data_IF_658085946344
#
_entry.id   IF_658085946344
#
_cell.length_a   1.000
_cell.length_b   1.000
_cell.length_c   1.000
_cell.angle_alpha   90.00
_cell.angle_beta   90.00
_cell.angle_gamma   90.00
#
_symmetry.space_group_name_H-M   'P 1'
#
loop_
_entity.id
_entity.type
_entity.pdbx_description
1 polymer ?
#
# COMPACT_ATOMS: atom_id res chain seq x y z
N UNK A 1 -94.01 -26.30 39.29
CA UNK A 1 -93.23 -25.65 38.60
C UNK A 1 -93.35 -24.23 38.99
N UNK A 2 -92.09 -23.95 39.41
CA UNK A 2 -91.94 -23.14 40.11
C UNK A 2 -90.90 -22.09 39.05
N UNK A 3 -91.86 -20.78 38.56
CA UNK A 3 -90.77 -20.21 37.67
C UNK A 3 -89.18 -19.59 38.02
N UNK A 4 -88.70 -19.44 37.66
CA UNK A 4 -87.04 -19.63 37.93
C UNK A 4 -86.81 -18.04 37.40
N UNK A 5 -88.42 -17.23 37.10
CA UNK A 5 -87.96 -15.64 36.79
C UNK A 5 -87.99 -14.60 37.67
N UNK A 6 -88.34 -15.05 38.87
CA UNK A 6 -88.95 -14.15 40.16
C UNK A 6 -87.85 -14.18 41.59
N UNK A 7 -86.43 -14.53 41.39
CA UNK A 7 -85.20 -14.26 41.89
C UNK A 7 -84.65 -12.54 41.47
N UNK A 8 -84.63 -11.35 42.44
CA UNK A 8 -84.12 -10.13 42.20
C UNK A 8 -82.30 -10.86 42.20
N UNK A 9 -81.84 -11.32 42.96
CA UNK A 9 -80.43 -11.85 43.29
C UNK A 9 -79.86 -12.38 42.28
N UNK A 10 -80.73 -13.49 41.37
CA UNK A 10 -80.37 -13.94 40.08
C UNK A 10 -79.87 -13.15 38.80
N UNK A 11 -81.13 -12.24 38.76
CA UNK A 11 -81.07 -11.00 37.73
C UNK A 11 -80.01 -10.10 37.92
N UNK A 12 -79.77 -9.73 39.38
CA UNK A 12 -78.59 -9.14 39.15
C UNK A 12 -77.42 -9.60 39.14
N UNK A 13 -77.09 -10.88 39.38
CA UNK A 13 -75.43 -11.46 39.09
C UNK A 13 -75.75 -11.93 37.36
N UNK A 14 -76.76 -12.43 36.86
CA UNK A 14 -76.30 -11.94 35.64
C UNK A 14 -76.40 -10.86 34.56
N UNK A 15 -76.66 -9.54 35.09
CA UNK A 15 -76.72 -8.75 34.68
C UNK A 15 -74.60 -8.17 34.99
N UNK A 16 -73.86 -8.37 35.90
CA UNK A 16 -73.05 -8.10 36.48
C UNK A 16 -72.17 -9.13 35.74
N UNK A 17 -72.48 -10.69 35.26
CA UNK A 17 -71.68 -11.26 34.73
C UNK A 17 -71.83 -10.78 33.15
N UNK A 18 -72.56 -10.01 32.32
CA UNK A 18 -73.05 -9.44 31.43
C UNK A 18 -72.04 -7.76 31.27
N UNK A 19 -72.20 -7.17 32.03
CA UNK A 19 -71.36 -6.12 32.57
C UNK A 19 -70.34 -6.52 32.28
N UNK A 20 -69.34 -7.36 33.25
CA UNK A 20 -67.73 -7.45 33.09
C UNK A 20 -67.77 -7.87 31.75
N UNK A 21 -68.33 -8.83 30.94
CA UNK A 21 -68.16 -9.63 29.42
C UNK A 21 -68.01 -8.42 28.41
N UNK A 22 -68.60 -6.65 28.71
CA UNK A 22 -68.85 -6.33 27.61
C UNK A 22 -67.73 -5.54 28.32
N UNK A 23 -67.34 -5.13 29.26
CA UNK A 23 -66.35 -4.30 29.78
C UNK A 23 -65.03 -5.00 29.00
N UNK A 24 -64.59 -6.18 29.30
CA UNK A 24 -63.41 -6.92 28.85
C UNK A 24 -63.30 -7.06 27.27
N UNK A 25 -64.34 -7.09 26.49
CA UNK A 25 -64.24 -7.08 25.00
C UNK A 25 -64.05 -5.19 24.63
N UNK A 26 -64.75 -4.71 25.18
CA UNK A 26 -64.20 -2.90 25.01
C UNK A 26 -62.65 -2.75 25.23
N UNK A 27 -62.46 -3.16 26.28
CA UNK A 27 -60.81 -3.42 27.06
C UNK A 27 -60.10 -3.73 26.23
N UNK A 28 -60.15 -5.03 25.64
CA UNK A 28 -59.82 -5.84 24.61
C UNK A 28 -59.32 -5.16 23.62
N UNK A 29 -60.32 -4.80 23.09
CA UNK A 29 -60.55 -4.27 21.48
C UNK A 29 -59.77 -2.54 21.46
N UNK A 30 -59.89 -1.78 22.60
CA UNK A 30 -59.29 -0.59 23.02
C UNK A 30 -57.64 -0.96 22.85
N UNK A 31 -57.17 -2.12 23.73
CA UNK A 31 -55.52 -2.33 23.39
C UNK A 31 -55.19 -3.05 22.35
N UNK A 32 -56.23 -3.51 21.64
CA UNK A 32 -55.80 -3.89 19.99
C UNK A 32 -55.23 -2.97 19.31
N UNK A 33 -56.59 -1.87 19.15
CA UNK A 33 -56.36 -0.57 18.32
C UNK A 33 -55.11 0.37 18.97
N UNK A 34 -54.82 0.57 19.95
CA UNK A 34 -53.75 1.22 20.42
C UNK A 34 -52.54 0.64 19.76
N UNK A 35 -52.36 -0.95 20.03
CA UNK A 35 -51.05 -2.03 19.44
C UNK A 35 -51.02 -1.37 18.03
N UNK A 36 -52.22 -1.37 17.33
CA UNK A 36 -52.06 -1.61 15.89
C UNK A 36 -51.78 -0.29 15.49
N UNK A 37 -52.15 0.85 16.54
CA UNK A 37 -51.63 2.33 15.84
C UNK A 37 -49.96 2.78 16.31
N UNK A 38 -49.41 2.33 17.43
CA UNK A 38 -48.35 1.93 18.08
C UNK A 38 -47.41 0.99 16.88
N UNK A 39 -47.90 0.26 16.55
CA UNK A 39 -47.20 -0.98 15.67
C UNK A 39 -46.98 0.62 14.29
N UNK A 40 -48.36 1.12 13.64
CA UNK A 40 -48.35 1.72 12.64
C UNK A 40 -47.07 2.93 12.83
N UNK A 41 -47.05 3.94 13.68
CA UNK A 41 -46.25 4.77 14.25
C UNK A 41 -44.29 4.27 14.27
N UNK A 42 -44.42 3.22 14.34
CA UNK A 42 -42.84 2.46 15.23
C UNK A 42 -42.54 2.34 13.37
N UNK A 43 -43.06 1.98 12.70
CA UNK A 43 -43.42 1.21 11.22
C UNK A 43 -42.78 2.88 10.05
N UNK A 44 -43.57 3.17 10.77
CA UNK A 44 -43.20 5.31 9.46
C UNK A 44 -42.11 5.72 10.07
N UNK A 45 -41.79 5.50 11.75
CA UNK A 45 -40.49 6.28 12.10
C UNK A 45 -39.16 5.56 11.67
N UNK A 46 -39.37 4.29 11.88
CA UNK A 46 -38.20 3.60 10.93
C UNK A 46 -38.21 3.59 9.96
N UNK A 47 -39.01 3.64 9.13
CA UNK A 47 -38.70 3.77 7.29
C UNK A 47 -38.34 5.21 7.23
N UNK A 48 -38.52 5.98 7.70
CA UNK A 48 -37.67 7.13 7.52
C UNK A 48 -36.53 7.78 8.10
N UNK A 49 -36.23 6.41 9.21
CA UNK A 49 -35.04 6.16 9.78
C UNK A 49 -33.86 5.16 8.78
N UNK A 50 -35.03 4.43 8.34
CA UNK A 50 -34.05 3.40 7.38
C UNK A 50 -33.72 4.97 5.99
N UNK A 51 -34.38 5.45 6.08
CA UNK A 51 -34.63 6.53 4.44
C UNK A 51 -33.06 7.33 4.57
N UNK A 52 -33.44 7.85 5.90
CA UNK A 52 -31.85 9.34 6.51
C UNK A 52 -31.02 8.20 6.37
N UNK A 53 -31.39 6.72 7.07
CA UNK A 53 -29.45 6.58 7.41
C UNK A 53 -28.60 5.98 5.43
N UNK A 54 -29.77 5.49 4.44
CA UNK A 54 -29.14 5.21 3.52
C UNK A 54 -28.76 6.48 2.83
N UNK A 55 -29.41 7.68 2.84
CA UNK A 55 -28.83 9.17 2.20
C UNK A 55 -27.78 9.27 2.88
N UNK A 56 -27.60 9.03 4.17
CA UNK A 56 -26.40 9.28 4.81
C UNK A 56 -24.99 8.25 4.08
N UNK A 57 -25.34 7.07 3.83
CA UNK A 57 -24.46 6.27 3.56
C UNK A 57 -24.15 6.36 2.09
N UNK A 58 -24.91 6.51 1.21
CA UNK A 58 -24.61 7.42 0.18
C UNK A 58 -23.73 8.66 -0.50
N UNK A 59 -23.95 9.51 0.43
CA UNK A 59 -23.60 10.85 0.71
C UNK A 59 -21.60 10.45 1.55
N UNK A 60 -22.03 9.47 2.30
CA UNK A 60 -20.70 9.28 2.98
C UNK A 60 -20.02 8.98 1.49
N UNK A 61 -20.37 7.64 1.18
CA UNK A 61 -19.44 6.81 -0.27
C UNK A 61 -19.35 7.70 -1.03
N UNK A 62 -19.89 8.54 -1.97
CA UNK A 62 -19.51 9.95 -2.91
C UNK A 62 -18.60 10.58 -2.15
N UNK A 63 -18.89 11.17 -0.88
CA UNK A 63 -17.33 12.15 -0.70
C UNK A 63 -16.57 10.82 -0.17
N UNK A 64 -16.30 9.83 0.12
CA UNK A 64 -14.96 8.75 -0.09
C UNK A 64 -14.48 8.81 -1.51
N UNK A 65 -15.43 8.57 -2.68
CA UNK A 65 -14.94 8.54 -3.95
C UNK A 65 -14.06 9.44 -4.42
N UNK A 66 -14.58 10.52 -3.79
CA UNK A 66 -14.75 12.41 -4.48
C UNK A 66 -13.07 11.91 -3.48
N UNK A 67 -13.04 12.01 -2.32
CA UNK A 67 -11.49 12.05 -1.57
C UNK A 67 -10.50 11.49 -2.19
N UNK A 68 -10.37 10.35 -2.35
CA UNK A 68 -9.72 9.22 -3.20
C UNK A 68 -9.54 9.21 -4.54
N UNK A 69 -10.50 10.12 -5.58
CA UNK A 69 -10.20 10.58 -7.12
C UNK A 69 -9.29 11.66 -6.48
N UNK A 70 -9.53 12.45 -6.27
CA UNK A 70 -8.35 13.78 -5.76
C UNK A 70 -7.38 13.29 -5.20
N UNK A 71 -6.88 12.16 -4.08
CA UNK A 71 -5.70 11.74 -3.80
C UNK A 71 -4.84 11.16 -4.88
N UNK A 72 -5.84 10.54 -5.64
CA UNK A 72 -4.78 9.73 -7.02
C UNK A 72 -4.55 10.65 -8.23
N UNK A 73 -5.41 11.89 -8.36
CA UNK A 73 -5.15 12.39 -9.32
C UNK A 73 -3.75 13.41 -8.77
N UNK A 74 -3.58 13.75 -7.48
CA UNK A 74 -2.71 14.81 -6.54
C UNK A 74 -1.48 13.88 -6.57
N UNK A 75 -1.81 12.46 -6.20
CA UNK A 75 -0.22 11.63 -6.60
C UNK A 75 0.30 11.28 -8.11
N UNK A 76 -0.40 10.97 -8.92
CA UNK A 76 -0.26 11.14 -10.10
C UNK A 76 0.52 12.40 -11.01
N UNK A 77 -0.17 13.56 -10.34
CA UNK A 77 0.46 14.63 -10.70
C UNK A 77 2.01 14.79 -10.22
N UNK A 78 1.94 14.51 -9.16
CA UNK A 78 3.20 14.57 -8.39
C UNK A 78 4.21 13.82 -9.01
N UNK A 79 4.23 12.70 -9.51
CA UNK A 79 4.76 11.55 -9.64
C UNK A 79 5.15 11.59 -11.06
N UNK A 80 4.38 12.69 -12.07
CA UNK A 80 4.35 12.77 -13.65
C UNK A 80 5.56 14.07 -13.24
N UNK A 81 5.21 14.65 -12.67
CA UNK A 81 6.27 16.41 -12.16
C UNK A 81 7.61 15.72 -11.69
N UNK A 82 7.67 14.85 -11.33
CA UNK A 82 8.64 13.99 -10.46
C UNK A 82 9.53 13.37 -11.62
N UNK A 83 9.14 12.30 -12.52
CA UNK A 83 9.72 12.36 -13.55
C UNK A 83 9.93 12.59 -14.38
N UNK A 84 10.00 14.06 -14.67
CA UNK A 84 9.98 15.04 -15.89
C UNK A 84 11.10 15.83 -15.37
N UNK A 85 11.18 15.97 -13.85
CA UNK A 85 12.38 16.82 -12.92
C UNK A 85 13.97 15.55 -13.45
N UNK A 86 13.48 14.41 -13.17
CA UNK A 86 14.32 13.91 -13.48
C UNK A 86 14.77 13.53 -14.37
N UNK A 87 13.99 13.34 -15.53
CA UNK A 87 14.37 13.36 -17.01
C UNK A 87 15.47 14.62 -17.21
N UNK A 88 14.91 15.93 -16.98
CA UNK A 88 15.44 17.21 -17.23
C UNK A 88 17.29 17.26 -16.49
N UNK A 89 17.53 16.62 -15.40
CA UNK A 89 18.42 16.16 -14.45
C UNK A 89 19.38 15.25 -15.13
N UNK A 90 18.81 14.10 -15.58
CA UNK A 90 19.91 13.15 -16.70
C UNK A 90 19.99 13.72 -17.85
N UNK A 91 18.95 14.58 -18.67
CA UNK A 91 19.61 15.41 -19.76
C UNK A 91 20.84 16.28 -19.76
N UNK A 92 20.68 17.19 -18.51
CA UNK A 92 21.57 18.38 -18.36
C UNK A 92 22.84 17.24 -18.14
N UNK A 93 22.80 16.44 -17.10
CA UNK A 93 23.98 15.56 -16.73
C UNK A 93 24.60 14.70 -18.06
N UNK A 94 23.79 14.57 -19.16
CA UNK A 94 24.80 14.27 -20.59
C UNK A 94 25.35 15.44 -21.32
N UNK A 95 24.44 16.81 -21.16
CA UNK A 95 25.36 17.89 -21.86
C UNK A 95 26.37 18.21 -20.93
N UNK A 96 26.58 17.76 -20.05
CA UNK A 96 27.80 18.09 -18.88
C UNK A 96 28.71 17.66 -19.42
N UNK A 97 28.88 15.56 -19.66
CA UNK A 97 29.39 14.37 -20.11
C UNK A 97 30.16 15.00 -21.37
N UNK A 98 29.56 15.43 -22.54
CA UNK A 98 29.30 16.28 -23.57
C UNK A 98 30.03 17.23 -23.59
N UNK A 99 29.93 18.44 -22.94
CA UNK A 99 30.92 19.31 -22.88
C UNK A 99 32.27 19.10 -22.23
N UNK A 100 32.76 18.13 -21.42
CA UNK A 100 33.53 18.14 -20.80
C UNK A 100 34.49 16.97 -21.39
N UNK A 101 34.23 16.17 -22.23
CA UNK A 101 34.57 15.74 -23.20
C UNK A 101 35.10 16.57 -24.37
N UNK A 102 34.69 17.29 -24.92
CA UNK A 102 34.47 18.53 -25.91
C UNK A 102 35.20 19.67 -25.86
N UNK A 103 37.05 19.62 -26.00
CA UNK A 103 37.85 20.31 -26.09
C UNK A 103 39.03 19.56 -25.30
N UNK A 104 38.92 18.52 -25.13
CA UNK A 104 39.91 17.81 -23.85
C UNK A 104 40.53 16.71 -25.08
N UNK A 105 41.76 16.89 -25.00
CA UNK A 105 42.10 15.74 -25.93
C UNK A 105 43.38 14.77 -24.97
N UNK A 106 42.85 14.94 -23.88
CA UNK A 106 43.18 14.77 -22.31
C UNK A 106 42.48 13.53 -21.74
N UNK A 107 42.26 12.21 -22.17
CA UNK A 107 40.75 11.56 -20.97
C UNK A 107 40.80 11.33 -19.90
N UNK A 108 42.18 11.22 -19.40
CA UNK A 108 42.97 11.24 -17.88
C UNK A 108 42.11 12.24 -16.86
N UNK A 109 42.42 13.43 -17.59
CA UNK A 109 41.82 14.95 -17.28
C UNK A 109 40.01 14.37 -17.47
N UNK A 110 39.62 14.46 -18.18
CA UNK A 110 38.13 14.04 -17.92
C UNK A 110 37.42 12.84 -17.15
N UNK A 111 38.15 11.89 -16.81
CA UNK A 111 38.36 10.89 -15.85
C UNK A 111 38.39 11.37 -14.25
N UNK A 112 39.37 12.24 -14.19
CA UNK A 112 39.58 13.05 -12.96
C UNK A 112 38.16 14.25 -12.58
N UNK A 113 38.15 14.73 -13.49
CA UNK A 113 36.64 15.18 -13.18
C UNK A 113 35.31 14.45 -12.90
N UNK A 114 35.07 13.86 -13.80
CA UNK A 114 34.01 13.04 -13.42
C UNK A 114 34.00 12.08 -11.96
N UNK A 115 35.36 11.66 -11.46
CA UNK A 115 35.85 11.23 -10.27
C UNK A 115 35.42 12.36 -9.23
N UNK A 116 35.95 13.46 -9.67
CA UNK A 116 35.38 14.54 -8.66
C UNK A 116 33.45 14.64 -8.73
N UNK A 117 32.86 14.33 -9.75
CA UNK A 117 31.53 14.87 -9.53
C UNK A 117 30.81 13.47 -9.24
N UNK A 118 31.32 12.61 -9.25
CA UNK A 118 30.99 11.48 -8.43
C UNK A 118 30.46 11.21 -6.82
N UNK A 119 32.19 11.66 -6.23
CA UNK A 119 32.04 11.95 -5.29
C UNK A 119 31.21 13.22 -4.56
N UNK A 120 30.78 13.81 -5.55
CA UNK A 120 29.97 15.10 -4.73
C UNK A 120 28.71 14.22 -5.06
N UNK A 121 28.16 13.70 -5.51
CA UNK A 121 26.70 12.94 -5.87
C UNK A 121 26.67 12.01 -4.69
N UNK A 122 27.86 11.71 -3.87
CA UNK A 122 28.02 10.57 -3.03
C UNK A 122 27.94 9.23 -3.38
N UNK A 123 28.71 8.98 -4.83
CA UNK A 123 29.10 7.94 -5.74
C UNK A 123 30.45 7.76 -5.38
N UNK A 124 30.63 6.69 -4.68
CA UNK A 124 31.84 5.93 -4.58
C UNK A 124 32.48 4.67 -5.54
N UNK A 125 32.97 4.75 -6.49
CA UNK A 125 33.88 3.56 -7.74
C UNK A 125 34.78 2.70 -6.64
N UNK A 126 33.77 1.61 -6.89
CA UNK A 126 34.82 0.48 -6.26
C UNK A 126 35.48 -0.27 -7.19
N UNK A 127 37.09 -0.01 -8.01
CA UNK A 127 37.72 -0.57 -8.45
C UNK A 127 38.58 -1.78 -8.37
N UNK A 128 38.58 -2.13 -7.12
CA UNK A 128 39.73 -2.98 -6.27
C UNK A 128 38.70 -4.25 -5.65
N UNK A 129 39.15 -5.39 -5.53
CA UNK A 129 38.40 -6.79 -4.97
C UNK A 129 38.39 -6.55 -3.58
N UNK A 130 38.75 -6.06 -3.13
CA UNK A 130 38.71 -5.45 -1.42
C UNK A 130 37.48 -6.60 -0.57
N UNK A 131 36.47 -6.15 -1.27
CA UNK A 131 34.84 -6.44 -1.05
C UNK A 131 34.21 -6.98 -2.39
N UNK A 132 34.14 -8.32 -2.52
CA UNK A 132 33.64 -8.75 -4.45
C UNK A 132 31.69 -8.49 -3.75
N UNK A 133 31.44 -8.58 -2.53
CA UNK A 133 29.74 -8.59 -2.32
C UNK A 133 29.29 -7.53 -3.82
N UNK A 134 30.28 -6.65 -3.79
CA UNK A 134 29.29 -5.50 -5.10
C UNK A 134 29.43 -6.30 -6.54
N UNK A 135 30.22 -7.34 -6.56
CA UNK A 135 30.94 -7.61 -7.89
C UNK A 135 29.72 -9.31 -8.17
N UNK A 136 29.42 -9.39 -9.45
CA UNK A 136 29.27 -10.37 -10.25
C UNK A 136 30.33 -11.50 -10.75
N UNK A 137 30.63 -12.52 -10.59
CA UNK A 137 32.04 -13.44 -10.80
C UNK A 137 31.71 -13.94 -12.19
N UNK A 138 32.29 -13.49 -13.21
CA UNK A 138 31.84 -14.67 -14.68
C UNK A 138 32.41 -16.01 -14.97
N UNK A 139 33.32 -16.01 -14.00
CA UNK A 139 33.94 -17.24 -14.42
C UNK A 139 33.73 -18.50 -13.25
N UNK A 140 32.81 -18.90 -12.96
CA UNK A 140 32.10 -19.65 -11.72
C UNK A 140 32.84 -21.08 -12.35
N UNK A 141 32.95 -21.35 -13.46
CA UNK A 141 33.60 -22.61 -13.86
C UNK A 141 35.06 -23.00 -13.72
N UNK A 142 34.96 -24.26 -12.49
CA UNK A 142 36.34 -24.77 -12.20
C UNK A 142 37.46 -24.45 -11.29
N UNK A 143 37.54 -23.29 -10.69
CA UNK A 143 38.63 -22.78 -9.48
C UNK A 143 38.10 -22.66 -8.40
N UNK A 144 37.63 -23.73 -7.59
CA UNK A 144 37.24 -23.26 -6.39
C UNK A 144 38.32 -22.82 -5.13
N UNK A 145 39.47 -22.89 -5.85
CA UNK A 145 40.46 -22.42 -5.21
C UNK A 145 41.14 -21.02 -5.91
N UNK A 146 40.45 -20.01 -6.49
CA UNK A 146 40.92 -18.61 -6.97
C UNK A 146 41.62 -17.99 -5.77
N UNK A 147 43.04 -17.73 -6.07
CA UNK A 147 43.92 -17.33 -5.22
C UNK A 147 43.98 -15.53 -5.65
N UNK A 148 43.17 -15.01 -6.52
CA UNK A 148 43.25 -13.55 -7.07
C UNK A 148 41.85 -13.44 -7.86
N UNK A 149 41.73 -12.08 -7.57
CA UNK A 149 40.21 -11.81 -8.58
C UNK A 149 40.89 -10.43 -9.22
N UNK A 150 40.27 -10.30 -10.19
CA UNK A 150 40.48 -8.69 -11.18
C UNK A 150 38.96 -8.44 -11.42
N UNK A 151 39.22 -6.96 -11.27
CA UNK A 151 37.89 -6.06 -11.65
C UNK A 151 38.16 -5.93 -13.14
N UNK A 152 37.10 -6.34 -14.11
CA UNK A 152 36.97 -6.00 -15.52
C UNK A 152 35.81 -4.93 -15.41
N UNK A 153 35.03 -4.38 -14.50
CA UNK A 153 34.31 -3.44 -14.35
C UNK A 153 33.66 -2.67 -13.10
N UNK A 154 33.82 -1.63 -12.73
CA UNK A 154 34.05 -1.35 -11.50
C UNK A 154 32.45 -1.15 -11.18
N UNK A 155 32.37 -1.68 -9.59
CA UNK A 155 31.02 -1.34 -9.06
C UNK A 155 30.59 0.20 -8.51
N UNK A 156 29.82 0.88 -8.25
CA UNK A 156 28.94 2.10 -7.77
C UNK A 156 28.33 1.64 -6.53
N UNK A 157 29.02 2.13 -5.27
CA UNK A 157 28.22 2.42 -4.09
C UNK A 157 27.77 3.75 -3.63
N UNK A 158 26.68 3.82 -3.10
CA UNK A 158 25.91 4.90 -1.99
C UNK A 158 26.35 5.29 -0.95
N UNK A 159 27.58 6.31 -0.90
CA UNK A 159 28.45 6.50 -0.22
C UNK A 159 27.66 6.76 1.60
N UNK A 160 26.72 7.15 1.16
CA UNK A 160 26.07 7.24 2.62
C UNK A 160 24.93 6.12 3.27
N UNK A 161 24.48 5.14 2.85
CA UNK A 161 23.93 4.19 2.83
C UNK A 161 24.51 2.94 2.85
N UNK A 162 25.86 2.72 1.80
CA UNK A 162 26.33 1.15 1.47
C UNK A 162 25.47 0.86 0.24
N UNK A 163 24.52 1.13 0.06
CA UNK A 163 23.64 0.87 -1.62
C UNK A 163 24.45 0.34 -2.66
N UNK A 164 24.45 -0.69 -3.05
CA UNK A 164 25.01 -0.90 -4.36
C UNK A 164 23.95 0.14 -5.18
N UNK A 165 24.25 1.20 -6.08
CA UNK A 165 23.78 1.69 -7.35
C UNK A 165 23.91 0.89 -8.66
N UNK A 166 25.35 0.40 -8.85
CA UNK A 166 25.48 -0.58 -10.07
C UNK A 166 26.47 -1.60 -9.77
N UNK A 167 26.15 -2.73 -9.84
CA UNK A 167 27.07 -4.30 -9.65
C UNK A 167 28.09 -3.78 -10.74
N UNK A 168 29.80 -4.06 -10.07
CA UNK A 168 30.40 -4.35 -11.10
C UNK A 168 30.82 -5.79 -11.53
N UNK A 169 31.91 -5.89 -12.42
CA UNK A 169 31.91 -7.48 -12.48
C UNK A 169 33.86 -7.50 -12.73
N UNK A 170 33.83 -8.70 -11.96
CA UNK A 170 35.73 -9.67 -11.71
C UNK A 170 35.75 -10.72 -12.50
N UNK A 171 36.61 -11.23 -12.79
CA UNK A 171 37.06 -12.40 -13.09
C UNK A 171 38.27 -13.55 -11.83
N UNK A 172 37.92 -14.35 -12.10
CA UNK A 172 39.04 -15.19 -11.37
C UNK A 172 40.16 -15.30 -12.08
N UNK A 173 41.67 -15.02 -11.76
CA UNK A 173 43.24 -15.09 -12.26
C UNK A 173 43.33 -16.70 -12.25
N UNK A 174 44.03 -17.21 -13.05
CA UNK A 174 44.19 -18.78 -12.45
C UNK A 174 45.77 -18.69 -11.77
N UNK A 175 46.00 -19.57 -10.87
CA UNK A 175 46.83 -19.63 -9.35
C UNK A 175 47.97 -20.20 -10.43
N UNK A 176 49.20 -19.29 -10.73
CA UNK A 176 50.09 -20.15 -11.61
C UNK A 176 50.82 -21.29 -10.93
N UNK A 177 50.95 -22.21 -11.11
CA UNK A 177 51.72 -22.70 -10.39
C UNK A 177 52.42 -23.35 -11.39
N UNK A 178 53.29 -22.59 -11.47
CA UNK A 178 54.74 -22.19 -11.86
C UNK A 178 56.20 -22.96 -11.16
N UNK A 179 56.35 -23.63 -10.68
CA UNK A 179 57.69 -24.65 -10.12
C UNK A 179 57.55 -26.08 -10.94
N UNK A 180 57.82 -26.09 -12.41
CA UNK A 180 58.82 -27.26 -12.87
C UNK A 180 59.70 -26.91 -13.63
N UNK A 181 61.13 -26.40 -12.66
CA UNK A 181 62.37 -26.21 -13.36
C UNK A 181 63.15 -27.50 -13.44
N UNK A 182 62.65 -28.48 -14.18
CA UNK A 182 63.65 -29.43 -14.78
C UNK A 182 65.08 -28.93 -14.84
N UNK A 183 66.17 -29.25 -14.04
CA UNK A 183 67.08 -28.84 -13.78
C UNK A 183 68.06 -30.37 -14.03
N UNK A 184 68.43 -30.51 -15.64
CA UNK A 184 69.28 -31.61 -15.73
C UNK A 184 71.21 -31.25 -15.54
N UNK A 185 71.48 -31.98 -14.65
CA UNK A 185 72.75 -32.08 -14.17
C UNK A 185 73.28 -33.49 -14.28
#
# INVERSE_FOLDING_TARGET
MGDALADPGVLFEKLTMKLASQVDKAASKAGLKASQELSRKLTEELDDAIRVAMSTADKVGTLVRQAVQAAVDDTLRTAVLDATRVRDQQLAQLALIDRTAWGTDDIEAVRLRVDAEMKRAGLTRLATPADLTPFDIMDLEEHNDAASYEVVSPAYIETATGRVVQRGTARTLPTDSTSESKGRG
#
